data_IF_519474338756
#
_entry.id   IF_519474338756
#
_cell.length_a   1.000
_cell.length_b   1.000
_cell.length_c   1.000
_cell.angle_alpha   90.00
_cell.angle_beta   90.00
_cell.angle_gamma   90.00
#
_symmetry.space_group_name_H-M   'P 1'
#
loop_
_entity.id
_entity.type
_entity.pdbx_description
1 polymer ?
#
# COMPACT_ATOMS: atom_id res chain seq x y z
N UNK A 1 11.09 4.45 -0.94
CA UNK A 1 9.69 4.73 -1.15
C UNK A 1 9.45 4.19 -1.98
N UNK A 2 8.42 2.77 -1.71
CA UNK A 2 8.30 2.54 -2.80
C UNK A 2 6.69 3.44 -3.74
N UNK A 3 6.42 3.82 -4.41
CA UNK A 3 5.71 4.73 -5.53
C UNK A 3 4.85 3.61 -6.22
N UNK A 4 3.53 3.81 -5.85
CA UNK A 4 2.48 3.30 -6.06
C UNK A 4 2.25 4.20 -7.53
N UNK A 5 1.69 3.54 -8.85
CA UNK A 5 0.78 4.01 -10.06
C UNK A 5 -0.20 4.61 -9.72
N UNK A 6 -0.32 5.61 -10.86
CA UNK A 6 -1.75 6.56 -10.84
C UNK A 6 -2.87 5.84 -10.69
N UNK A 7 -3.03 4.49 -11.17
CA UNK A 7 -4.24 3.36 -11.76
C UNK A 7 -3.69 2.32 -10.74
N UNK A 8 -4.96 1.77 -9.66
CA UNK A 8 -4.88 0.52 -9.12
C UNK A 8 -5.94 0.00 -8.82
N UNK A 9 -6.76 0.00 -10.49
CA UNK A 9 -7.91 -0.81 -10.83
C UNK A 9 -7.67 -2.70 -10.89
N UNK A 10 -8.56 -3.39 -10.50
CA UNK A 10 -8.67 -4.96 -10.78
C UNK A 10 -7.22 -4.98 -11.46
N UNK A 11 -7.18 -4.91 -12.84
CA UNK A 11 -6.21 -4.94 -13.77
C UNK A 11 -4.86 -4.66 -13.81
N UNK A 12 -4.61 -3.07 -13.08
CA UNK A 12 -3.36 -2.69 -12.82
C UNK A 12 -3.29 -3.41 -11.44
N UNK A 13 -3.82 -3.60 -10.66
CA UNK A 13 -3.42 -3.98 -9.61
C UNK A 13 -2.68 -5.42 -9.47
N UNK A 14 -3.15 -6.29 -10.70
CA UNK A 14 -2.54 -7.52 -10.83
C UNK A 14 -1.47 -7.31 -11.37
N UNK A 15 -1.42 -6.53 -12.63
CA UNK A 15 0.29 -6.44 -12.98
C UNK A 15 1.31 -5.67 -11.94
N UNK A 16 0.75 -4.75 -11.70
CA UNK A 16 1.81 -4.29 -10.07
C UNK A 16 2.13 -5.59 -9.44
N UNK A 17 0.74 -6.30 -8.82
CA UNK A 17 1.34 -7.37 -7.95
C UNK A 17 2.62 -8.46 -8.27
N UNK A 18 2.86 -8.32 -9.71
CA UNK A 18 4.01 -9.35 -10.57
C UNK A 18 5.19 -9.35 -9.93
N UNK A 19 5.57 -7.73 -9.66
CA UNK A 19 6.83 -7.26 -9.58
C UNK A 19 7.18 -7.38 -7.76
N UNK A 20 5.79 -7.53 -6.87
CA UNK A 20 5.73 -6.79 -6.08
C UNK A 20 6.74 -7.28 -4.63
N UNK A 21 7.11 -8.86 -4.55
CA UNK A 21 8.04 -9.24 -3.70
C UNK A 21 9.68 -8.66 -3.99
N UNK A 22 10.03 -8.37 -5.26
CA UNK A 22 11.02 -8.18 -5.52
C UNK A 22 11.54 -6.18 -5.28
N UNK A 23 9.93 -5.55 -5.51
CA UNK A 23 10.02 -4.38 -5.03
C UNK A 23 10.48 -3.99 -3.78
N UNK A 24 9.69 -5.16 -2.92
CA UNK A 24 9.58 -4.90 -1.53
C UNK A 24 10.59 -5.00 -1.00
N UNK A 25 11.83 -6.05 -1.47
CA UNK A 25 12.60 -7.23 -1.09
C UNK A 25 14.07 -5.32 -0.94
N UNK A 26 14.25 -4.80 -2.39
CA UNK A 26 14.40 -3.92 -2.06
C UNK A 26 14.64 -2.39 -1.44
N UNK A 27 13.46 -2.14 -0.65
CA UNK A 27 12.78 -1.16 0.27
C UNK A 27 13.90 -1.61 1.53
N UNK A 28 13.87 0.03 2.06
CA UNK A 28 15.05 -0.27 3.44
C UNK A 28 13.71 -0.56 4.59
N UNK A 29 14.14 -1.10 5.40
CA UNK A 29 13.60 -1.51 6.48
C UNK A 29 12.42 -1.41 7.15
N UNK A 30 12.09 0.21 6.98
CA UNK A 30 11.20 1.10 7.30
C UNK A 30 10.26 0.82 6.09
N UNK A 31 9.56 0.43 5.17
CA UNK A 31 9.06 0.48 3.84
C UNK A 31 7.69 1.39 3.79
N UNK A 32 7.86 2.40 3.22
CA UNK A 32 6.44 3.17 3.47
C UNK A 32 6.39 3.28 2.01
N UNK A 33 4.81 2.58 1.36
CA UNK A 33 4.27 3.48 0.14
C UNK A 33 3.46 4.38 -0.36
N UNK A 34 4.12 5.07 -0.83
CA UNK A 34 3.51 6.17 -1.49
C UNK A 34 2.49 6.32 -2.73
N UNK A 35 0.85 6.73 -2.01
CA UNK A 35 -0.05 6.16 -2.20
C UNK A 35 -0.43 8.08 -3.22
N UNK A 36 0.37 8.75 -2.92
CA UNK A 36 -0.53 10.30 -2.83
C UNK A 36 -0.02 10.34 -4.88
N UNK A 37 0.22 9.38 -5.36
CA UNK A 37 -0.28 9.87 -7.13
C UNK A 37 -1.54 9.11 -7.37
N UNK A 38 -1.79 8.36 -6.57
CA UNK A 38 -2.75 7.73 -7.19
C UNK A 38 -4.14 8.25 -7.24
N UNK A 39 -4.85 8.31 -8.38
CA UNK A 39 -6.16 8.75 -9.19
C UNK A 39 -7.43 7.86 -8.96
N UNK A 40 -6.87 6.77 -9.76
CA UNK A 40 -8.25 5.72 -10.16
C UNK A 40 -7.76 4.45 -9.37
N UNK A 41 -8.73 3.80 -8.55
CA UNK A 41 -8.63 2.59 -7.98
C UNK A 41 -10.30 2.41 -7.74
N UNK A 42 -10.38 0.98 -7.39
CA UNK A 42 -11.46 0.21 -6.64
C UNK A 42 -10.64 -0.90 -5.40
N UNK A 43 -11.46 -1.41 -5.10
CA UNK A 43 -11.00 -2.16 -3.87
C UNK A 43 -9.95 -2.92 -4.17
N UNK A 44 -9.18 -3.29 -5.05
CA UNK A 44 -8.30 -4.21 -5.36
C UNK A 44 -7.01 -3.45 -5.23
N UNK A 45 -7.03 -2.24 -5.09
CA UNK A 45 -6.26 -0.92 -4.53
C UNK A 45 -5.98 -1.79 -2.72
N UNK A 46 -6.95 -2.12 -2.35
CA UNK A 46 -6.70 -2.38 -0.50
C UNK A 46 -6.47 -3.44 -0.93
N UNK A 47 -6.29 -4.41 -1.42
CA UNK A 47 -5.84 -6.04 -1.37
C UNK A 47 -4.04 -6.00 -1.74
N UNK A 48 -4.03 -5.06 -2.69
CA UNK A 48 -2.71 -4.61 -2.94
C UNK A 48 -1.76 -4.45 -1.95
N UNK A 49 -2.49 -3.24 -1.43
CA UNK A 49 -1.66 -2.71 -0.26
C UNK A 49 -1.73 -3.58 0.70
N UNK A 50 -2.69 -4.69 1.04
CA UNK A 50 -2.36 -5.98 1.53
C UNK A 50 -1.31 -6.65 1.81
N UNK A 51 -1.44 -7.46 0.24
CA UNK A 51 -0.20 -8.22 -0.28
C UNK A 51 1.23 -7.42 0.00
N UNK A 52 1.03 -5.78 -0.03
CA UNK A 52 2.64 -5.52 0.18
C UNK A 52 2.64 -5.44 1.36
N UNK A 53 1.86 -5.30 2.76
CA UNK A 53 2.18 -5.54 4.17
C UNK A 53 2.64 -6.90 4.19
N UNK A 54 2.46 -7.95 3.98
CA UNK A 54 1.91 -9.43 4.16
C UNK A 54 4.07 -9.55 3.75
N UNK A 55 4.53 -9.09 2.27
CA UNK A 55 5.49 -9.56 1.52
C UNK A 55 6.59 -8.17 2.53
N UNK A 56 5.72 -6.95 3.27
CA UNK A 56 7.07 -6.37 4.57
C UNK A 56 6.95 -7.01 5.29
N UNK A 57 5.60 -7.62 6.39
CA UNK A 57 6.43 -8.66 7.35
C UNK A 57 7.25 -9.40 7.19
N UNK A 58 6.54 -10.43 6.24
CA UNK A 58 7.82 -11.67 5.96
C UNK A 58 9.12 -11.26 5.95
N UNK A 59 9.68 -9.71 5.21
CA UNK A 59 11.16 -9.59 4.60
C UNK A 59 11.61 -9.34 6.09
N UNK A 60 10.56 -9.43 7.69
CA UNK A 60 11.17 -8.10 8.73
C UNK A 60 11.21 -6.51 8.61
N UNK A 61 10.16 -6.21 7.69
CA UNK A 61 10.42 -4.53 7.55
C UNK A 61 9.07 -4.24 7.98
N UNK A 62 9.15 -2.94 8.21
CA UNK A 62 7.84 -2.17 8.88
C UNK A 62 7.14 -1.51 7.61
N UNK A 63 6.08 -1.55 7.89
CA UNK A 63 4.81 -0.97 6.34
C UNK A 63 4.03 0.22 7.06
N UNK A 64 3.85 0.87 6.00
CA UNK A 64 2.85 2.49 6.46
C UNK A 64 2.58 2.74 4.81
N UNK A 65 2.04 3.75 4.88
CA UNK A 65 1.40 4.20 3.38
C UNK A 65 1.41 5.74 3.43
N UNK A 66 1.83 6.21 2.94
CA UNK A 66 2.00 7.94 3.00
C UNK A 66 0.95 8.11 1.44
N UNK A 67 0.10 9.40 1.94
CA UNK A 67 -0.99 10.09 1.15
C UNK A 67 -1.95 8.94 0.25
N UNK A 68 -2.62 8.58 1.59
CA UNK A 68 -3.66 7.39 1.05
C UNK A 68 -4.62 8.33 0.87
N UNK A 69 -5.78 8.20 -0.45
CA UNK A 69 -6.81 8.75 -0.55
C UNK A 69 -7.99 8.11 0.14
N UNK A 70 -8.52 9.41 0.65
CA UNK A 70 -9.66 9.95 1.45
C UNK A 70 -10.66 8.48 1.29
N UNK A 71 -11.32 8.67 0.06
CA UNK A 71 -12.20 7.10 -0.13
C UNK A 71 -11.12 6.02 -0.03
N UNK A 72 -10.38 6.07 -0.36
CA UNK A 72 -9.53 4.13 0.34
C UNK A 72 -9.68 4.22 1.40
N UNK A 73 -8.85 5.08 2.24
CA UNK A 73 -9.22 5.00 4.17
C UNK A 73 -10.63 4.28 4.53
N UNK A 74 -11.17 5.14 3.46
CA UNK A 74 -12.93 4.99 4.24
C UNK A 74 -13.37 3.64 3.93
N UNK A 75 -12.86 2.96 2.55
CA UNK A 75 -13.31 1.50 2.31
C UNK A 75 -12.19 1.04 3.05
N UNK A 76 -10.95 1.10 3.72
CA UNK A 76 -10.40 0.14 4.40
C UNK A 76 -11.04 -0.08 5.82
N UNK A 77 -11.39 1.07 6.48
CA UNK A 77 -12.50 1.23 7.40
C UNK A 77 -13.61 0.21 7.36
N UNK A 78 -13.99 0.01 6.12
CA UNK A 78 -15.83 -0.46 5.72
C UNK A 78 -15.08 -1.96 6.25
N UNK A 79 -13.80 -2.27 5.60
CA UNK A 79 -13.96 -3.48 5.45
C UNK A 79 -12.96 -4.26 6.39
N UNK A 80 -12.79 -3.52 7.80
CA UNK A 80 -12.08 -3.64 8.92
C UNK A 80 -10.75 -3.69 8.78
N UNK A 81 -10.16 -3.13 7.72
CA UNK A 81 -8.73 -3.10 7.73
C UNK A 81 -7.73 -2.40 7.49
N UNK A 82 -8.20 -0.79 8.23
CA UNK A 82 -7.44 0.17 8.48
C UNK A 82 -6.79 0.22 9.17
N UNK A 83 -6.52 -0.56 10.40
CA UNK A 83 -5.21 -1.26 11.32
C UNK A 83 -4.20 -1.62 10.71
N UNK A 84 -4.15 -2.39 9.30
CA UNK A 84 -3.45 -3.10 8.57
C UNK A 84 -2.66 -2.38 7.46
N UNK A 85 -3.06 -1.03 7.33
CA UNK A 85 -2.54 0.08 6.66
C UNK A 85 -2.43 1.40 7.05
N UNK A 86 -1.53 1.35 8.20
CA UNK A 86 -1.13 2.87 8.91
C UNK A 86 -0.55 3.77 8.28
N UNK A 87 -1.13 4.62 8.45
CA UNK A 87 -0.77 6.42 7.50
C UNK A 87 0.93 6.60 8.34
N UNK A 88 1.61 6.61 7.46
CA UNK A 88 3.09 7.16 7.70
C UNK A 88 3.15 8.67 8.07
N UNK A 89 2.43 9.90 7.33
CA UNK A 89 2.19 11.10 8.26
C UNK A 89 1.90 10.75 9.40
N UNK A 90 0.79 9.73 10.06
CA UNK A 90 0.59 10.14 11.66
C UNK A 90 1.51 9.40 12.61
N UNK A 91 2.65 8.96 11.79
CA UNK A 91 3.55 8.31 12.57
C UNK A 91 4.16 9.85 13.53
N UNK A 92 5.10 10.19 14.64
CA UNK A 92 5.33 11.39 15.63
C UNK A 92 6.71 11.47 14.61
N UNK A 93 7.23 12.96 14.26
CA UNK A 93 7.93 12.71 13.34
C UNK A 93 9.34 13.09 14.63
#
# INVERSE_FOLDING_TARGET
MLTLPEVLTHAASAQFALGLKQAVASQPAQLVADASGLREFDSSALALLLACRREAVAAGKAFSVQGLPARLRQLAGLYGVAELIPDSAAAPA
#
